data_IF_706583531706
#
_entry.id   IF_706583531706
#
_cell.length_a   1.000
_cell.length_b   1.000
_cell.length_c   1.000
_cell.angle_alpha   90.00
_cell.angle_beta   90.00
_cell.angle_gamma   90.00
#
_symmetry.space_group_name_H-M   'P 1'
#
loop_
_entity.id
_entity.type
_entity.pdbx_description
1 polymer ?
#
# COMPACT_ATOMS: atom_id res chain seq x y z
N UNK A 1 -12.68 -14.67 10.53
CA UNK A 1 -12.26 -14.52 9.31
C UNK A 1 -10.80 -14.23 9.07
N UNK A 2 -10.35 -15.86 8.20
CA UNK A 2 -8.96 -16.23 8.15
C UNK A 2 -8.29 -14.89 7.94
N UNK A 3 -8.08 -13.57 7.31
CA UNK A 3 -7.56 -12.76 6.88
C UNK A 3 -7.00 -11.79 8.25
N UNK A 4 -8.26 -12.10 9.22
CA UNK A 4 -7.93 -10.38 10.72
C UNK A 4 -7.07 -11.78 11.18
N UNK A 5 -7.27 -12.93 11.38
CA UNK A 5 -6.43 -13.99 12.76
C UNK A 5 -5.02 -13.87 12.01
N UNK A 6 -4.90 -14.01 10.53
CA UNK A 6 -3.39 -13.75 10.10
C UNK A 6 -3.09 -12.66 10.31
N UNK A 7 -3.30 -11.60 9.66
CA UNK A 7 -2.75 -10.50 10.38
C UNK A 7 -2.57 -10.20 11.39
N UNK A 8 -3.55 -10.65 12.30
CA UNK A 8 -3.28 -10.38 13.70
C UNK A 8 -2.73 -10.72 14.42
N UNK A 9 -1.85 -12.04 13.79
CA UNK A 9 -0.67 -12.93 14.24
C UNK A 9 0.12 -12.03 13.67
N UNK A 10 0.48 -11.47 12.49
CA UNK A 10 2.09 -11.22 11.71
C UNK A 10 2.50 -10.08 12.06
N UNK A 11 1.09 -9.39 12.14
CA UNK A 11 1.14 -7.45 12.14
C UNK A 11 1.95 -7.11 13.55
N UNK A 12 1.74 -8.04 14.45
CA UNK A 12 2.65 -7.42 15.53
C UNK A 12 3.61 -8.08 16.27
N UNK A 13 4.40 -9.09 15.49
CA UNK A 13 5.33 -9.87 15.01
C UNK A 13 6.42 -8.38 14.08
N UNK A 14 5.80 -8.16 13.17
CA UNK A 14 6.70 -7.45 11.86
C UNK A 14 6.65 -5.80 12.47
N UNK A 15 6.32 -5.38 14.15
CA UNK A 15 5.77 -4.58 14.45
C UNK A 15 7.51 -4.39 15.76
N UNK A 16 6.96 -5.70 16.38
CA UNK A 16 8.15 -5.72 17.31
C UNK A 16 9.37 -6.21 17.11
N UNK A 17 9.69 -6.98 15.99
CA UNK A 17 11.24 -6.80 15.47
C UNK A 17 11.61 -5.70 14.11
N UNK A 18 10.82 -4.76 14.45
CA UNK A 18 11.05 -2.82 14.17
C UNK A 18 11.12 -2.05 15.29
N UNK A 19 10.39 -2.11 16.42
CA UNK A 19 10.32 -0.96 17.81
C UNK A 19 9.63 -1.68 18.69
N UNK A 20 10.34 -1.92 19.95
CA UNK A 20 9.81 -1.91 21.02
C UNK A 20 8.53 -0.85 21.15
N UNK A 21 7.26 -0.97 21.02
CA UNK A 21 6.38 0.31 20.87
C UNK A 21 5.32 -0.01 22.53
N UNK A 22 5.71 1.28 22.74
CA UNK A 22 5.21 1.18 24.40
C UNK A 22 3.54 1.75 24.19
N UNK A 23 2.52 1.67 24.99
CA UNK A 23 1.17 1.68 25.19
C UNK A 23 1.41 3.91 24.58
N UNK A 24 1.80 4.58 25.31
CA UNK A 24 1.60 5.62 25.06
C UNK A 24 2.51 6.17 23.52
N UNK A 25 2.86 5.20 22.70
CA UNK A 25 3.73 5.90 21.52
C UNK A 25 2.42 6.28 20.45
N UNK A 26 2.72 7.25 19.95
CA UNK A 26 1.63 7.68 19.31
C UNK A 26 1.88 6.92 17.56
N UNK A 27 0.72 6.13 16.81
CA UNK A 27 1.18 5.65 15.71
C UNK A 27 0.05 6.63 14.42
N UNK A 28 0.97 6.71 13.64
CA UNK A 28 0.81 7.69 12.37
C UNK A 28 0.08 6.31 11.12
N UNK A 29 -0.92 6.60 10.87
CA UNK A 29 -1.55 5.67 10.01
C UNK A 29 -1.68 5.98 8.70
N UNK A 30 -1.27 5.82 7.62
CA UNK A 30 -1.03 6.21 5.95
C UNK A 30 -2.07 5.80 5.02
N UNK A 31 -3.18 6.37 4.77
CA UNK A 31 -3.42 5.60 3.09
C UNK A 31 -3.02 6.68 2.13
N UNK A 32 -2.38 5.93 1.46
CA UNK A 32 -1.76 6.34 -0.28
C UNK A 32 -3.17 5.54 -0.51
N UNK A 33 -2.89 6.18 -1.92
CA UNK A 33 -3.84 6.42 -3.30
C UNK A 33 -4.75 7.74 -3.44
N UNK A 34 -6.06 6.93 -4.24
CA UNK A 34 -7.07 8.28 -4.68
C UNK A 34 -8.38 7.77 -4.14
N UNK A 35 -9.02 8.39 -3.64
CA UNK A 35 -11.15 8.37 -3.22
C UNK A 35 -11.67 8.24 -4.08
N UNK A 36 -10.98 8.91 -5.54
CA UNK A 36 -11.98 8.85 -7.00
C UNK A 36 -11.92 7.84 -7.89
N UNK A 37 -10.88 6.79 -7.58
CA UNK A 37 -10.47 5.43 -8.15
C UNK A 37 -10.45 4.24 -7.56
N UNK A 38 -11.98 3.58 -7.70
CA UNK A 38 -12.20 2.33 -7.13
C UNK A 38 -10.83 1.43 -6.77
N UNK A 39 -9.60 1.31 -7.68
CA UNK A 39 -9.26 0.21 -7.75
C UNK A 39 -8.19 1.17 -6.64
N UNK A 40 -7.93 2.33 -6.69
CA UNK A 40 -6.86 2.92 -5.81
C UNK A 40 -7.25 3.58 -4.07
N UNK A 41 -8.16 3.37 -4.09
CA UNK A 41 -9.02 3.86 -3.18
C UNK A 41 -8.88 2.89 -1.25
N UNK A 42 -7.78 1.83 -1.25
CA UNK A 42 -7.56 1.24 -0.54
C UNK A 42 -7.25 2.21 0.60
N UNK A 43 -6.15 2.69 0.41
CA UNK A 43 -5.39 3.45 1.81
C UNK A 43 -6.62 4.64 2.51
N UNK A 44 -7.34 5.32 1.36
CA UNK A 44 -8.48 6.21 1.53
C UNK A 44 -9.28 5.51 2.43
N UNK A 45 -9.78 4.41 1.93
CA UNK A 45 -10.98 3.81 2.98
C UNK A 45 -10.77 3.44 4.59
N UNK A 46 -9.10 2.70 4.44
CA UNK A 46 -8.41 2.14 5.43
C UNK A 46 -8.32 3.33 6.68
N UNK A 47 -7.84 4.38 6.42
CA UNK A 47 -8.31 5.65 7.24
C UNK A 47 -9.52 6.08 7.82
N UNK A 48 -10.61 6.21 6.92
CA UNK A 48 -11.75 6.38 7.21
C UNK A 48 -12.79 5.06 7.79
N UNK A 49 -12.09 4.09 8.03
CA UNK A 49 -12.09 2.99 9.15
C UNK A 49 -11.37 2.88 10.61
N UNK A 50 -10.53 3.13 10.49
CA UNK A 50 -9.49 3.19 11.58
C UNK A 50 -10.06 3.71 12.51
N UNK A 51 -9.58 3.45 13.69
CA UNK A 51 -10.40 4.34 15.26
C UNK A 51 -9.17 5.27 15.59
N UNK A 52 -9.17 6.14 14.76
CA UNK A 52 -8.66 7.30 15.26
C UNK A 52 -8.86 8.10 16.99
N UNK A 53 -7.72 7.96 17.62
CA UNK A 53 -8.21 8.19 18.94
C UNK A 53 -6.98 8.88 19.57
N UNK A 54 -6.15 9.55 19.20
CA UNK A 54 -5.04 10.68 19.38
C UNK A 54 -5.76 11.79 19.75
N UNK A 55 -6.86 12.35 19.40
CA UNK A 55 -7.57 13.63 20.25
C UNK A 55 -8.14 13.21 21.55
N UNK A 56 -8.55 12.21 21.61
CA UNK A 56 -9.05 11.78 22.91
C UNK A 56 -7.81 12.25 24.32
N UNK A 57 -6.68 11.55 23.89
CA UNK A 57 -5.49 11.89 24.98
C UNK A 57 -5.39 13.25 25.47
N UNK A 58 -5.74 14.22 23.99
CA UNK A 58 -5.92 16.00 24.38
C UNK A 58 -6.83 16.61 24.54
N UNK A 59 -8.61 15.73 24.29
CA UNK A 59 -9.33 16.93 24.41
C UNK A 59 -10.18 15.98 25.21
N UNK A 60 -10.24 14.66 25.66
CA UNK A 60 -11.54 13.83 26.02
C UNK A 60 -10.89 12.47 26.56
N UNK A 61 -9.87 12.68 27.79
CA UNK A 61 -8.97 11.67 28.31
C UNK A 61 -10.21 10.85 28.85
N UNK A 62 -11.69 11.02 29.59
CA UNK A 62 -12.32 10.39 29.84
C UNK A 62 -12.93 8.95 29.10
N UNK A 63 -12.60 9.57 28.04
CA UNK A 63 -13.08 8.91 26.87
C UNK A 63 -12.30 7.18 26.29
N UNK A 64 -10.69 7.76 26.82
CA UNK A 64 -10.24 6.38 26.32
C UNK A 64 -10.50 4.91 27.16
N UNK A 65 -10.28 3.83 26.95
CA UNK A 65 -10.62 2.45 27.42
C UNK A 65 -9.21 1.92 27.13
N UNK A 66 -9.28 0.80 28.39
CA UNK A 66 -7.93 0.04 28.75
C UNK A 66 -7.68 -1.06 26.97
N UNK A 67 -6.56 -0.49 26.61
CA UNK A 67 -5.75 -0.80 25.23
C UNK A 67 -5.90 0.18 24.57
N UNK A 68 -6.60 0.80 24.21
CA UNK A 68 -6.25 2.74 23.27
C UNK A 68 -4.90 2.91 23.62
N UNK A 69 -4.37 3.55 22.11
CA UNK A 69 -3.39 4.03 22.28
C UNK A 69 -3.28 5.35 21.17
N UNK A 70 -3.04 6.34 21.12
CA UNK A 70 -2.46 7.58 20.66
C UNK A 70 -2.39 7.31 18.87
N UNK A 71 -3.49 7.27 18.32
CA UNK A 71 -3.44 6.62 16.89
C UNK A 71 -4.03 8.10 16.17
N UNK A 72 -3.41 8.48 15.14
CA UNK A 72 -3.72 9.20 13.92
C UNK A 72 -3.99 9.22 12.56
N UNK A 73 -4.59 9.46 11.81
CA UNK A 73 -4.12 9.32 10.18
C UNK A 73 -4.33 10.26 9.53
N UNK A 74 -3.82 9.75 8.19
CA UNK A 74 -4.14 11.11 7.09
C UNK A 74 -4.03 9.59 5.69
N UNK A 75 -4.99 10.36 4.96
CA UNK A 75 -4.85 10.15 3.25
C UNK A 75 -4.48 11.51 2.60
N UNK A 76 -3.36 11.35 2.16
CA UNK A 76 -2.72 12.45 1.62
C UNK A 76 -3.20 12.84 0.49
N UNK A 77 -4.02 12.05 -0.52
CA UNK A 77 -4.08 11.81 -1.79
C UNK A 77 -3.02 11.79 -2.89
N UNK A 78 -3.18 12.39 -4.21
CA UNK A 78 -2.25 11.85 -5.38
C UNK A 78 -1.80 12.95 -5.47
N UNK A 79 -0.92 13.40 -6.31
CA UNK A 79 -0.27 14.56 -6.70
C UNK A 79 -0.90 15.55 -7.84
N UNK A 80 -1.80 14.38 -8.71
CA UNK A 80 -2.51 15.09 -9.54
C UNK A 80 -3.73 15.56 -9.22
N UNK A 81 -4.02 15.29 -7.62
CA UNK A 81 -5.15 16.40 -7.40
C UNK A 81 -4.94 17.36 -6.71
N UNK A 82 -3.76 17.23 -5.79
CA UNK A 82 -3.33 17.87 -4.35
C UNK A 82 -1.97 19.32 -4.78
N UNK A 83 -1.39 18.48 -6.24
CA UNK A 83 -0.70 19.44 -6.72
C UNK A 83 1.00 19.27 -5.94
N UNK A 84 0.39 18.29 -4.47
CA UNK A 84 1.81 18.50 -3.41
C UNK A 84 2.16 16.72 -3.65
N UNK A 85 3.57 16.69 -3.78
CA UNK A 85 4.25 15.11 -3.43
C UNK A 85 3.87 14.15 -2.26
N UNK A 86 3.15 12.99 -2.30
CA UNK A 86 2.68 12.87 -1.29
C UNK A 86 4.15 12.51 0.18
N UNK A 87 5.34 12.56 -0.17
CA UNK A 87 6.13 12.72 0.55
C UNK A 87 6.35 13.53 1.29
N UNK A 88 6.22 14.88 0.80
CA UNK A 88 6.28 16.25 1.45
C UNK A 88 5.05 16.48 2.35
N UNK A 89 3.64 16.20 2.12
CA UNK A 89 2.82 16.14 3.19
C UNK A 89 2.78 15.50 4.31
N UNK A 90 3.69 13.62 4.06
CA UNK A 90 3.61 13.12 5.28
C UNK A 90 4.82 12.88 5.70
N UNK A 91 5.92 13.70 5.25
CA UNK A 91 7.14 14.68 5.97
C UNK A 91 6.43 15.76 6.83
N UNK A 92 5.57 16.27 6.07
CA UNK A 92 5.41 17.19 7.44
C UNK A 92 4.49 17.06 8.43
N UNK A 93 3.47 16.34 8.19
CA UNK A 93 2.95 15.60 9.55
C UNK A 93 4.13 14.95 10.35
N UNK A 94 4.37 13.87 9.82
CA UNK A 94 5.82 13.47 10.69
C UNK A 94 6.77 14.22 11.86
N UNK A 95 6.96 15.23 11.21
CA UNK A 95 7.86 16.66 11.47
C UNK A 95 7.08 17.17 13.04
N UNK A 96 5.74 16.97 12.74
CA UNK A 96 4.70 17.79 13.86
C UNK A 96 4.58 16.75 14.80
N UNK A 97 3.85 15.82 14.17
CA UNK A 97 3.54 14.73 15.05
C UNK A 97 4.47 14.26 15.70
N UNK A 98 5.69 13.73 15.42
CA UNK A 98 6.37 13.15 16.01
C UNK A 98 6.39 11.46 16.26
N UNK A 99 5.54 10.77 15.64
CA UNK A 99 5.23 9.36 16.01
C UNK A 99 6.05 8.15 15.84
N UNK A 100 6.04 7.37 16.62
CA UNK A 100 6.59 6.09 17.23
C UNK A 100 6.78 5.43 16.08
N UNK A 101 5.71 5.32 15.60
CA UNK A 101 5.48 3.98 14.07
C UNK A 101 4.97 5.14 12.96
N UNK A 102 4.86 4.72 12.01
CA UNK A 102 4.01 4.21 10.37
C UNK A 102 3.60 3.21 10.59
N UNK A 103 2.36 3.22 9.87
CA UNK A 103 1.91 2.21 9.45
C UNK A 103 1.31 2.83 7.92
N UNK A 104 1.74 2.25 6.58
CA UNK A 104 1.44 2.41 5.22
C UNK A 104 0.73 2.04 5.09
N UNK A 105 -0.75 2.29 4.06
CA UNK A 105 -1.37 0.87 3.17
C UNK A 105 -1.87 1.87 2.14
N UNK A 106 -1.08 0.49 1.31
CA UNK A 106 -1.37 1.25 -0.16
C UNK A 106 -2.20 0.36 -1.07
N UNK A 107 -2.74 0.72 -2.16
CA UNK A 107 -2.78 -0.32 -3.43
C UNK A 107 -1.96 -0.45 -4.61
N UNK A 108 -1.68 -2.05 -4.51
CA UNK A 108 -0.15 -2.30 -5.05
C UNK A 108 -0.82 -2.91 -7.02
N UNK A 109 -0.27 -2.87 -7.84
CA UNK A 109 0.25 -3.59 -9.02
C UNK A 109 0.35 -5.01 -9.04
N UNK A 110 -0.57 -5.96 -9.25
CA UNK A 110 -0.22 -7.72 -9.22
C UNK A 110 0.35 -7.72 -10.58
N UNK A 111 1.49 -8.60 -10.16
CA UNK A 111 2.05 -9.12 -11.07
C UNK A 111 2.00 -10.94 -11.49
N UNK A 112 0.73 -11.26 -11.17
CA UNK A 112 -0.02 -12.19 -11.11
C UNK A 112 -1.26 -11.77 -11.36
N UNK A 113 -2.05 -12.05 -11.99
CA UNK A 113 -3.86 -12.49 -12.43
C UNK A 113 -4.32 -12.72 -10.85
N UNK A 114 -3.96 -13.64 -10.32
CA UNK A 114 -4.73 -14.49 -9.36
C UNK A 114 -4.27 -13.90 -8.02
N UNK A 115 -3.49 -12.93 -7.73
CA UNK A 115 -3.53 -12.05 -6.52
C UNK A 115 -4.00 -11.38 -6.98
N UNK A 116 -4.59 -10.64 -7.47
CA UNK A 116 -5.42 -9.25 -7.52
C UNK A 116 -7.06 -9.81 -6.06
N UNK A 117 -6.74 -9.12 -5.21
CA UNK A 117 -7.70 -8.97 -4.07
C UNK A 117 -7.53 -10.40 -3.14
N UNK A 118 -6.96 -11.29 -3.81
CA UNK A 118 -6.26 -12.06 -2.73
C UNK A 118 -5.15 -12.48 -1.87
N UNK A 119 -4.86 -11.05 -1.73
CA UNK A 119 -3.29 -11.44 -1.47
C UNK A 119 -2.89 -10.09 -0.39
N UNK A 120 -2.47 -9.93 1.09
CA UNK A 120 -2.07 -8.96 1.46
C UNK A 120 -0.42 -9.32 1.35
N UNK A 121 0.29 -8.11 1.26
CA UNK A 121 1.69 -7.90 1.48
C UNK A 121 2.04 -6.83 2.81
N UNK A 122 3.45 -7.82 3.61
CA UNK A 122 3.49 -6.80 4.64
C UNK A 122 4.78 -6.39 4.68
N UNK A 123 5.52 -5.46 5.16
CA UNK A 123 7.41 -5.30 4.93
C UNK A 123 7.04 -3.90 6.08
N UNK A 124 8.35 -4.23 6.68
CA UNK A 124 8.99 -3.80 7.22
C UNK A 124 10.35 -2.75 7.08
N UNK A 125 10.37 -2.81 5.43
CA UNK A 125 11.71 -1.75 4.86
C UNK A 125 10.72 -0.80 4.21
N UNK A 126 9.74 -0.21 4.42
CA UNK A 126 8.70 0.52 4.05
C UNK A 126 8.15 0.66 2.45
N UNK A 127 7.85 1.66 1.82
CA UNK A 127 7.00 1.33 0.71
C UNK A 127 7.77 2.26 -0.69
N UNK A 128 7.16 2.56 -1.77
CA UNK A 128 7.74 3.40 -3.15
C UNK A 128 6.40 3.23 -3.76
N UNK A 129 5.65 3.99 -3.06
CA UNK A 129 4.03 4.92 -3.91
C UNK A 129 4.72 4.90 -5.63
N UNK A 130 3.55 4.19 -6.23
CA UNK A 130 3.58 4.33 -7.87
C UNK A 130 4.78 3.13 -8.66
N UNK A 131 5.81 2.70 -7.63
CA UNK A 131 6.81 1.79 -8.73
C UNK A 131 5.93 0.29 -9.27
N UNK A 132 4.75 -0.05 -9.10
CA UNK A 132 4.23 -0.93 -9.70
C UNK A 132 3.69 -0.83 -11.22
N UNK A 133 3.57 0.59 -11.53
CA UNK A 133 3.15 1.29 -12.57
C UNK A 133 3.90 2.16 -13.79
N UNK A 134 5.14 2.13 -12.73
CA UNK A 134 6.21 2.58 -13.73
C UNK A 134 6.44 4.17 -13.14
N UNK A 135 5.59 4.43 -12.12
CA UNK A 135 5.94 6.00 -11.77
C UNK A 135 6.04 6.06 -10.06
N UNK A 136 7.70 5.34 -9.85
CA UNK A 136 7.89 5.76 -8.76
C UNK A 136 8.26 6.83 -8.11
N UNK A 137 7.86 7.00 -7.06
CA UNK A 137 7.79 8.18 -6.49
C UNK A 137 8.87 7.88 -5.03
N UNK A 138 9.27 9.08 -4.58
CA UNK A 138 10.19 9.13 -3.21
C UNK A 138 9.74 8.22 -2.22
N UNK A 139 10.69 7.10 -1.71
CA UNK A 139 10.24 6.00 -0.58
C UNK A 139 10.04 6.66 0.24
N UNK A 140 8.77 5.98 1.18
CA UNK A 140 8.38 6.22 2.82
C UNK A 140 8.98 5.43 3.29
N UNK A 141 10.21 5.50 4.07
CA UNK A 141 11.04 4.65 4.69
C UNK A 141 11.80 5.25 6.17
N UNK A 142 12.35 4.63 6.62
CA UNK A 142 12.60 4.72 7.61
C UNK A 142 13.84 5.99 7.63
N UNK A 143 14.59 5.58 6.48
CA UNK A 143 15.82 6.29 5.97
C UNK A 143 15.30 8.03 5.63
N UNK A 144 14.11 7.83 4.97
CA UNK A 144 13.64 9.09 4.38
C UNK A 144 12.83 9.80 5.28
N UNK A 145 11.63 9.09 6.23
CA UNK A 145 11.04 10.11 7.33
C UNK A 145 11.78 9.76 8.88
N UNK A 146 12.92 8.95 9.24
CA UNK A 146 13.36 9.50 10.16
C UNK A 146 12.69 8.38 11.69
N UNK A 147 11.47 7.94 10.97
CA UNK A 147 10.69 6.68 12.22
C UNK A 147 10.64 5.63 11.45
N UNK A 148 10.09 4.20 11.75
CA UNK A 148 10.06 2.91 11.48
C UNK A 148 9.05 3.41 10.84
N UNK A 149 8.83 2.48 9.51
CA UNK A 149 7.94 2.05 8.32
C UNK A 149 7.53 0.74 8.46
N UNK A 150 6.38 0.58 8.48
CA UNK A 150 5.47 -0.95 8.88
C UNK A 150 4.64 -0.26 6.79
N UNK A 151 5.04 -0.78 5.71
CA UNK A 151 3.59 -1.08 4.74
C UNK A 151 3.06 -2.53 4.43
N UNK A 152 1.50 -2.09 3.94
CA UNK A 152 0.72 -2.53 3.88
C UNK A 152 0.04 -2.71 2.94
N UNK A 153 0.34 -3.75 1.62
CA UNK A 153 -0.52 -3.45 0.25
C UNK A 153 -1.30 -4.60 -0.12
N UNK A 154 -2.60 -4.41 -1.17
CA UNK A 154 -3.13 -5.18 -1.54
C UNK A 154 -3.04 -5.02 -2.97
N UNK A 155 -3.07 -6.17 -3.83
CA UNK A 155 -3.04 -6.02 -5.19
C UNK A 155 -4.13 -5.92 -5.77
N UNK A 156 -4.91 -5.08 -6.04
CA UNK A 156 -6.14 -4.08 -6.67
C UNK A 156 -6.31 -3.87 -8.38
N UNK A 157 -5.23 -3.69 -8.87
CA UNK A 157 -4.98 -3.43 -10.29
C UNK A 157 -3.93 -4.68 -10.99
N UNK A 158 -3.75 -4.99 -12.19
CA UNK A 158 -3.27 -5.90 -12.98
C UNK A 158 -3.20 -4.88 -13.99
N UNK A 159 -1.63 -4.83 -15.24
CA UNK A 159 -1.23 -4.05 -16.30
C UNK A 159 -1.66 -5.41 -17.27
N UNK A 160 -2.41 -5.08 -18.54
CA UNK A 160 -3.05 -6.02 -19.23
C UNK A 160 -1.86 -6.48 -19.83
N UNK A 161 -0.69 -6.44 -20.09
CA UNK A 161 0.39 -7.39 -21.03
C UNK A 161 0.59 -8.05 -19.73
N UNK A 162 0.17 -7.96 -18.44
CA UNK A 162 0.67 -9.52 -17.10
C UNK A 162 -0.96 -10.23 -17.92
N UNK A 163 -1.58 -10.03 -18.13
CA UNK A 163 -2.94 -10.48 -18.17
C UNK A 163 -2.70 -11.52 -20.04
N UNK A 164 -2.45 -10.66 -20.90
CA UNK A 164 -2.25 -11.25 -22.17
C UNK A 164 -0.92 -12.20 -21.85
N UNK A 165 0.06 -11.72 -21.41
CA UNK A 165 1.54 -13.00 -21.52
C UNK A 165 0.17 -13.85 -20.69
N UNK A 166 0.00 -13.91 -19.57
CA UNK A 166 -0.41 -15.58 -18.69
C UNK A 166 -1.62 -16.13 -19.42
N UNK A 167 -2.31 -15.23 -20.24
CA UNK A 167 -3.51 -16.06 -21.09
C UNK A 167 -2.82 -16.89 -22.38
N UNK A 168 -1.54 -16.61 -22.98
CA UNK A 168 -1.11 -16.83 -24.10
C UNK A 168 -0.09 -18.43 -23.24
N UNK A 169 0.34 -17.84 -21.77
CA UNK A 169 1.34 -18.95 -21.44
C UNK A 169 0.18 -20.26 -21.15
N UNK A 170 -1.33 -20.00 -20.73
CA UNK A 170 -2.30 -20.72 -20.16
C UNK A 170 -2.59 -21.52 -21.65
N UNK A 171 -2.78 -20.96 -22.46
CA UNK A 171 -3.26 -21.37 -23.70
C UNK A 171 -2.25 -22.57 -24.67
N UNK A 172 -0.96 -22.12 -24.19
CA UNK A 172 0.04 -23.02 -24.79
C UNK A 172 0.76 -24.02 -23.72
N UNK A 173 0.21 -24.31 -22.48
CA UNK A 173 0.41 -25.04 -21.65
C UNK A 173 -0.85 -25.92 -22.10
N UNK A 174 -2.67 -25.90 -22.10
CA UNK A 174 -3.50 -26.47 -22.31
C UNK A 174 -3.13 -27.26 -23.61
N UNK A 175 -2.62 -26.77 -25.04
CA UNK A 175 -2.62 -27.18 -26.35
C UNK A 175 -1.32 -27.86 -26.37
N UNK A 176 -0.29 -28.35 -25.36
CA UNK A 176 0.71 -28.93 -25.77
C UNK A 176 1.87 -27.76 -26.92
N UNK A 177 1.46 -26.97 -26.72
CA UNK A 177 2.56 -25.99 -27.42
C UNK A 177 3.35 -25.13 -26.60
N UNK A 178 4.78 -25.17 -27.62
CA UNK A 178 5.76 -24.61 -26.63
C UNK A 178 5.58 -23.30 -26.88
N UNK A 179 5.84 -22.48 -25.47
CA UNK A 179 5.43 -21.22 -24.74
C UNK A 179 6.74 -20.23 -25.04
N UNK A 180 6.70 -19.49 -26.39
CA UNK A 180 7.88 -18.73 -26.89
C UNK A 180 8.11 -17.11 -26.19
N UNK A 181 8.41 -16.91 -25.05
CA UNK A 181 8.41 -15.58 -24.44
C UNK A 181 8.67 -14.43 -25.46
N UNK A 182 9.72 -14.67 -26.14
CA UNK A 182 10.26 -13.42 -27.10
C UNK A 182 8.92 -13.15 -27.97
N UNK A 183 8.55 -14.00 -28.62
CA UNK A 183 7.57 -13.74 -29.43
C UNK A 183 6.08 -13.36 -28.70
N UNK A 184 5.90 -14.29 -27.51
CA UNK A 184 4.78 -13.49 -26.77
C UNK A 184 4.54 -12.63 -26.24
N UNK A 185 6.08 -11.33 -26.04
CA UNK A 185 6.59 -10.53 -25.58
C UNK A 185 6.33 -9.45 -27.15
N UNK A 186 6.98 -9.79 -27.98
CA UNK A 186 6.52 -8.52 -28.99
C UNK A 186 5.52 -8.43 -29.35
N UNK A 187 4.45 -10.25 -29.87
CA UNK A 187 3.06 -9.65 -29.49
C UNK A 187 2.04 -9.11 -29.06
N UNK A 188 2.47 -8.77 -27.53
CA UNK A 188 1.45 -8.31 -26.55
C UNK A 188 2.05 -6.69 -26.86
N UNK A 189 3.49 -6.36 -27.01
CA UNK A 189 3.75 -4.85 -27.57
C UNK A 189 2.88 -4.51 -28.78
N UNK A 190 3.22 -5.01 -29.87
CA UNK A 190 2.32 -5.02 -31.05
C UNK A 190 1.10 -4.82 -30.78
N UNK A 191 -0.19 -5.18 -30.29
CA UNK A 191 -1.03 -5.05 -29.35
C UNK A 191 -1.28 -3.80 -28.96
N UNK A 192 -0.64 -3.34 -27.44
CA UNK A 192 -0.24 -2.45 -27.11
C UNK A 192 -0.20 -1.30 -27.39
N UNK A 193 0.57 -1.36 -28.62
CA UNK A 193 1.26 -0.19 -29.43
C UNK A 193 -0.39 0.62 -30.13
N UNK A 194 -1.14 -0.12 -30.20
CA UNK A 194 -2.73 0.37 -31.01
C UNK A 194 -3.62 1.21 -30.10
N UNK A 195 -3.14 0.87 -28.78
CA UNK A 195 -3.88 1.53 -27.60
C UNK A 195 -3.54 2.44 -26.70
N UNK A 196 -1.99 2.87 -27.05
CA UNK A 196 -1.17 3.84 -26.04
C UNK A 196 -0.43 4.45 -27.83
N UNK A 197 -1.20 5.58 -27.75
CA UNK A 197 -0.36 6.46 -28.93
C UNK A 197 0.32 7.50 -28.23
N UNK A 198 1.54 7.26 -28.30
CA UNK A 198 2.54 8.22 -27.84
C UNK A 198 2.95 8.98 -26.68
#
# INVERSE_FOLDING_TARGET
DEIIETMGKYLPQLIAGKINLKPQDTVLLVGLGNWRATADSLGPKFIQYSPITRHYYQYAPQALVEGMRPCCGIAPGVLGITGLETFEVIKGVVDNVKPALLIVVDSLAAQNVERIGTTIQMANTGIQPGSGIGNARRALDENSLGVPVIAIGCPTIVNSAVITHQAIEKYCQKTNTVFNEIQANQSIKDCLSFFGGN
#
